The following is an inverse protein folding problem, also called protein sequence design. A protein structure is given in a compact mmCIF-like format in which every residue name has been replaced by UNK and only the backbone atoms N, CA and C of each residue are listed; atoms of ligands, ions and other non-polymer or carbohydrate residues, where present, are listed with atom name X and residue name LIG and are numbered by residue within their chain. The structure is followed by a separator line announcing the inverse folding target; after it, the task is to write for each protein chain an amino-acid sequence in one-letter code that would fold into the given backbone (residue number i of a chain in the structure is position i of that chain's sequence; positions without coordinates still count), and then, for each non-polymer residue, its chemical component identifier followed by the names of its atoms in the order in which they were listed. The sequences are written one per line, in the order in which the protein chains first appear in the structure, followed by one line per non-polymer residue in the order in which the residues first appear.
data_IF_699362986062
#
_entry.id   IF_699362986062
#
_cell.length_a   1.000
_cell.length_b   1.000
_cell.length_c   1.000
_cell.angle_alpha   90.00
_cell.angle_beta   90.00
_cell.angle_gamma   90.00
#
_symmetry.space_group_name_H-M   'P 1'
#
loop_
_entity.id
_entity.type
_entity.pdbx_description
1 polymer ?
#
# COMPACT_ATOMS: atom_id res chain seq x y z
N UNK A 1 10.10 7.81 7.90
CA UNK A 1 10.92 7.40 6.97
C UNK A 1 9.64 6.45 5.50
N UNK A 2 10.12 6.48 4.92
CA UNK A 2 9.23 6.33 3.55
C UNK A 2 10.17 4.69 2.76
N UNK A 3 9.32 4.04 2.35
CA UNK A 3 10.08 2.60 2.30
C UNK A 3 9.34 2.98 0.11
N UNK A 4 10.18 2.58 -1.02
CA UNK A 4 9.38 2.46 -2.21
C UNK A 4 9.74 1.12 -2.66
N UNK A 5 8.26 0.38 -3.12
CA UNK A 5 8.22 -0.82 -4.07
C UNK A 5 8.27 -0.78 -5.68
N UNK A 6 8.53 -1.72 -6.36
CA UNK A 6 8.48 -1.88 -7.63
C UNK A 6 7.67 -3.17 -8.10
N UNK A 7 6.54 -2.73 -8.14
CA UNK A 7 5.65 -4.07 -8.65
C UNK A 7 4.74 -3.74 -9.92
N UNK A 8 4.12 -4.41 -10.67
CA UNK A 8 3.11 -4.33 -12.13
C UNK A 8 2.05 -4.19 -11.17
N UNK A 9 1.85 -4.26 -10.16
CA UNK A 9 0.33 -4.22 -9.16
C UNK A 9 0.73 -2.63 -8.84
N UNK A 10 1.35 -1.79 -8.59
CA UNK A 10 1.75 -1.09 -8.47
C UNK A 10 0.46 0.17 -8.04
N UNK A 11 -0.40 0.03 -9.28
CA UNK A 11 -1.90 0.78 -9.72
C UNK A 11 -2.93 0.39 -9.01
N UNK A 12 -3.10 -0.45 -9.61
CA UNK A 12 -4.48 -1.44 -8.41
C UNK A 12 -4.09 -1.48 -7.22
N UNK A 13 -3.17 -1.21 -6.59
CA UNK A 13 -2.61 -1.11 -5.30
C UNK A 13 -3.08 0.08 -4.54
N UNK A 14 -1.97 0.93 -5.51
CA UNK A 14 -2.30 2.09 -4.60
C UNK A 14 -3.46 2.41 -4.76
N UNK A 15 -4.73 2.32 -5.40
CA UNK A 15 -6.18 2.70 -5.72
C UNK A 15 -6.38 1.46 -4.43
N UNK A 16 -6.41 0.57 -4.01
CA UNK A 16 -6.84 -0.36 -3.07
C UNK A 16 -6.72 0.06 -1.47
N UNK A 17 -5.20 0.84 -1.51
CA UNK A 17 -5.12 1.71 -0.38
C UNK A 17 -5.37 3.00 0.15
N UNK A 18 -5.59 3.53 -1.34
CA UNK A 18 -6.43 4.91 -0.94
C UNK A 18 -8.10 4.75 -0.52
N UNK A 19 -8.77 3.86 -0.87
CA UNK A 19 -10.16 2.81 -0.44
C UNK A 19 -9.89 3.03 1.07
N UNK A 20 -8.62 2.16 1.20
CA UNK A 20 -8.71 1.54 2.89
C UNK A 20 -7.98 2.99 4.03
N UNK A 21 -8.03 4.42 3.20
CA UNK A 21 -7.43 5.64 4.11
C UNK A 21 -5.99 5.08 4.47
N UNK A 22 -5.28 4.60 3.44
CA UNK A 22 -4.14 4.73 3.70
C UNK A 22 -3.28 5.15 2.13
N UNK A 23 -2.76 6.23 2.38
CA UNK A 23 -2.50 7.30 1.88
C UNK A 23 -0.92 6.90 1.33
N UNK A 24 -0.80 6.55 -0.12
CA UNK A 24 0.99 6.36 -0.79
C UNK A 24 1.27 7.14 -1.68
N UNK A 25 1.74 7.02 -2.22
CA UNK A 25 2.64 7.77 -3.37
C UNK A 25 2.81 7.20 -4.44
N UNK A 26 1.99 6.70 -5.69
CA UNK A 26 2.32 6.17 -6.88
C UNK A 26 3.10 7.09 -8.08
N UNK A 27 4.15 6.02 -8.59
CA UNK A 27 5.48 7.06 -9.41
C UNK A 27 5.24 5.84 -10.68
N UNK A 28 4.72 5.88 -11.93
CA UNK A 28 4.54 5.39 -12.68
C UNK A 28 5.67 5.01 -13.15
N UNK A 29 6.19 3.89 -14.30
CA UNK A 29 5.11 2.76 -14.43
C UNK A 29 4.87 1.88 -12.82
N UNK A 30 5.49 1.87 -12.24
CA UNK A 30 5.44 0.61 -11.55
C UNK A 30 6.19 0.40 -9.98
N UNK A 31 6.27 2.12 -9.28
CA UNK A 31 6.80 2.37 -8.38
C UNK A 31 5.77 3.05 -7.53
N UNK A 32 5.40 2.31 -5.56
CA UNK A 32 4.37 2.62 -4.92
C UNK A 32 5.71 2.67 -3.69
N UNK A 33 5.28 4.03 -3.36
CA UNK A 33 5.99 4.60 -2.09
C UNK A 33 5.31 4.59 -0.89
N UNK A 34 5.63 3.89 0.26
CA UNK A 34 4.52 3.91 1.65
C UNK A 34 5.61 4.79 2.43
N UNK A 35 4.61 6.08 3.41
CA UNK A 35 4.67 6.73 4.51
C UNK A 35 4.75 5.16 5.35
N UNK A 36 5.80 4.93 6.56
CA UNK A 36 6.30 4.23 6.75
C UNK A 36 5.52 4.43 8.78
N UNK A 37 4.47 3.48 9.38
CA UNK A 37 4.17 3.84 10.16
C UNK A 37 5.02 4.31 11.75
N UNK A 38 5.09 5.26 12.36
CA UNK A 38 5.07 4.98 13.50
C UNK A 38 5.00 4.72 14.74
N UNK A 39 3.97 3.87 14.80
CA UNK A 39 2.91 3.61 15.72
C UNK A 39 2.77 2.10 15.61
N UNK A 40 2.47 1.29 16.27
CA UNK A 40 1.95 -0.29 15.90
C UNK A 40 0.43 -0.22 14.96
N UNK A 41 -0.18 0.39 15.26
CA UNK A 41 -1.95 0.62 14.97
C UNK A 41 -1.67 1.02 13.72
N UNK A 42 -0.88 1.55 13.36
CA UNK A 42 -0.87 1.91 11.97
C UNK A 42 -0.03 0.93 10.66
N UNK A 43 0.83 0.15 11.36
CA UNK A 43 1.61 -1.19 10.38
C UNK A 43 0.29 -2.38 10.56
N UNK A 44 -0.33 -2.63 11.67
CA UNK A 44 -1.63 -3.57 12.02
C UNK A 44 -3.05 -3.07 10.93
N UNK A 45 -3.12 -1.67 10.89
CA UNK A 45 -3.94 -1.02 9.56
C UNK A 45 -3.17 -1.41 8.13
N UNK A 46 -1.79 -1.14 7.88
CA UNK A 46 -1.27 -1.62 6.81
C UNK A 46 -1.44 -2.58 6.31
N UNK A 47 -0.76 -3.64 7.25
CA UNK A 47 -1.16 -5.54 7.03
C UNK A 47 -2.39 -5.71 6.85
N UNK A 48 -3.56 -5.03 7.46
CA UNK A 48 -4.55 -5.66 7.09
C UNK A 48 -5.08 -5.02 5.54
N UNK A 49 -4.83 -4.17 5.40
CA UNK A 49 -5.03 -3.64 3.87
C UNK A 49 -4.81 -4.06 2.86
N UNK A 50 -3.23 -5.06 2.77
CA UNK A 50 -2.44 -5.78 2.12
C UNK A 50 -3.19 -7.29 2.01
N UNK A 51 -3.58 -7.59 3.25
CA UNK A 51 -4.09 -9.00 3.56
C UNK A 51 -5.30 -8.95 2.67
N UNK A 52 -6.52 -8.12 3.07
CA UNK A 52 -7.55 -8.02 1.86
C UNK A 52 -7.08 -7.80 0.73
N UNK A 53 -6.55 -6.82 0.08
CA UNK A 53 -5.78 -6.78 -1.34
C UNK A 53 -5.60 -8.17 -2.06
N UNK A 54 -4.85 -8.94 -1.26
CA UNK A 54 -4.20 -10.33 -1.26
C UNK A 54 -5.04 -11.17 -1.89
N UNK A 55 -6.43 -11.52 -0.53
CA UNK A 55 -7.75 -11.98 -0.67
C UNK A 55 -8.82 -11.77 -1.86
N UNK A 56 -8.90 -10.01 -2.58
CA UNK A 56 -9.17 -10.28 -3.50
C UNK A 56 -9.01 -10.62 -5.07
N UNK A 57 -7.63 -10.73 -4.92
CA UNK A 57 -7.05 -10.77 -6.65
C UNK A 57 -6.37 -12.39 -6.36
N UNK A 58 -6.97 -13.46 -5.26
CA UNK A 58 -7.13 -15.03 -5.42
C UNK A 58 -8.61 -15.22 -5.91
#
# INVERSE_FOLDING_TARGET
LFQTVFDVVAEPLYEHLAHSGILTRLFMPFGLRFGLPGEEAGWARLEQALRCYREQDS
#
